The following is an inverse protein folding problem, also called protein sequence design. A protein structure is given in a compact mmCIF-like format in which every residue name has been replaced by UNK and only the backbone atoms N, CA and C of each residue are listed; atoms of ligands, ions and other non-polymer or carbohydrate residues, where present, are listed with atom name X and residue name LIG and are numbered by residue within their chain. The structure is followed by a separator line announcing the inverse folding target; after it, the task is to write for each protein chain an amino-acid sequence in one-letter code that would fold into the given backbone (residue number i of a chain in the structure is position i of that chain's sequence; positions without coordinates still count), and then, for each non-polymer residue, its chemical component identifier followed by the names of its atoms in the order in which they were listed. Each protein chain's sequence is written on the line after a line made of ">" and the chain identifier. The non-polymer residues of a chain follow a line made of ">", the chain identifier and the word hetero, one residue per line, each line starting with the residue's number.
data_IF_876400940140
#
_entry.id   IF_876400940140
#
_cell.length_a   1.000
_cell.length_b   1.000
_cell.length_c   1.000
_cell.angle_alpha   90.00
_cell.angle_beta   90.00
_cell.angle_gamma   90.00
#
_symmetry.space_group_name_H-M   'P 1'
#
loop_
_entity.id
_entity.type
_entity.pdbx_description
1 polymer ?
#
# COMPACT_ATOMS: atom_id res chain seq x y z
N UNK A 1 -3.64 5.65 -14.72
CA UNK A 1 -4.91 5.49 -14.03
C UNK A 1 -4.34 6.10 -12.56
N UNK A 2 -2.96 6.07 -12.47
CA UNK A 2 -2.53 6.12 -11.01
C UNK A 2 -2.41 7.44 -10.67
N UNK A 3 -2.98 8.00 -9.36
CA UNK A 3 -3.15 8.87 -8.47
C UNK A 3 -2.52 8.29 -7.01
N UNK A 4 -1.98 10.07 -6.53
CA UNK A 4 -1.26 9.44 -5.08
C UNK A 4 -1.75 10.35 -4.43
N UNK A 5 -1.94 10.13 -2.73
CA UNK A 5 -2.12 10.90 -1.95
C UNK A 5 -0.99 10.73 -1.05
N UNK A 6 -0.08 11.90 -0.94
CA UNK A 6 0.76 12.24 0.09
C UNK A 6 0.07 12.28 1.75
N UNK A 7 0.81 11.83 2.54
CA UNK A 7 0.37 11.06 3.79
C UNK A 7 1.64 11.49 4.98
N UNK A 8 1.45 12.99 5.76
CA UNK A 8 2.94 13.26 6.18
C UNK A 8 2.37 14.14 7.54
N UNK A 9 3.17 14.12 8.29
CA UNK A 9 3.09 14.79 9.64
C UNK A 9 2.21 14.25 10.71
N UNK A 10 0.79 15.33 10.56
CA UNK A 10 -0.30 14.83 11.84
C UNK A 10 -1.11 13.94 10.85
N UNK A 11 -1.08 13.86 9.19
CA UNK A 11 -2.08 13.16 8.58
C UNK A 11 -1.49 11.97 8.72
N UNK A 12 -0.50 11.15 9.30
CA UNK A 12 -0.25 10.18 9.58
C UNK A 12 -0.96 9.40 11.03
N UNK A 13 -1.11 10.54 11.68
CA UNK A 13 -1.94 9.86 13.08
C UNK A 13 -3.47 9.82 12.95
N UNK A 14 -4.36 10.69 11.78
CA UNK A 14 -5.22 10.65 11.16
C UNK A 14 -5.56 9.61 10.20
N UNK A 15 -4.42 9.08 9.30
CA UNK A 15 -4.84 7.77 8.70
C UNK A 15 -4.52 6.89 9.79
N UNK A 16 -4.04 6.54 11.08
CA UNK A 16 -3.72 5.28 11.54
C UNK A 16 -5.38 5.14 12.51
N UNK A 17 -5.78 6.24 12.98
CA UNK A 17 -6.96 6.68 13.55
C UNK A 17 -8.47 5.93 12.59
N UNK A 18 -8.10 6.09 11.46
CA UNK A 18 -9.17 5.84 10.78
C UNK A 18 -8.61 4.27 10.08
N UNK A 19 -7.97 3.89 9.80
CA UNK A 19 -7.60 2.27 9.84
C UNK A 19 -8.54 1.95 11.22
N UNK A 20 -7.77 2.77 12.32
CA UNK A 20 -8.35 1.51 13.76
C UNK A 20 -10.34 1.42 13.63
N UNK A 21 -10.83 2.89 13.35
CA UNK A 21 -12.32 3.17 13.17
C UNK A 21 -12.66 2.06 12.32
N UNK A 22 -12.07 1.90 10.87
CA UNK A 22 -12.76 1.09 10.10
C UNK A 22 -13.03 -0.50 10.51
N UNK A 23 -11.76 -0.68 11.04
CA UNK A 23 -11.32 -2.22 11.42
C UNK A 23 -12.74 -2.29 12.81
N UNK A 24 -12.84 -1.25 13.83
CA UNK A 24 -14.18 -1.23 14.59
C UNK A 24 -15.39 -1.54 13.77
N UNK A 25 -15.73 -1.10 12.75
CA UNK A 25 -17.00 -1.06 12.12
C UNK A 25 -16.84 -2.14 11.23
N UNK A 26 -16.27 -2.66 10.62
CA UNK A 26 -15.96 -3.72 9.89
C UNK A 26 -15.72 -5.24 10.07
N UNK A 27 -15.31 -5.77 11.45
CA UNK A 27 -14.76 -6.67 11.94
C UNK A 27 -15.46 -6.92 13.05
N UNK A 28 -16.11 -8.25 13.25
CA UNK A 28 -17.35 -8.97 14.33
C UNK A 28 -16.87 -8.73 15.46
N UNK A 29 -17.23 -8.93 16.79
CA UNK A 29 -16.61 -8.76 18.33
C UNK A 29 -15.68 -9.77 18.08
N UNK A 30 -16.46 -11.10 17.77
CA UNK A 30 -15.98 -12.53 17.87
C UNK A 30 -14.25 -12.26 17.41
N UNK A 31 -14.39 -12.11 16.13
CA UNK A 31 -12.86 -11.77 15.33
C UNK A 31 -12.15 -10.36 15.39
N UNK A 32 -12.50 -9.71 16.63
CA UNK A 32 -11.85 -8.27 16.87
C UNK A 32 -10.68 -8.29 17.85
N UNK A 33 -9.35 -8.15 17.05
CA UNK A 33 -8.43 -8.11 17.93
C UNK A 33 -7.85 -6.69 18.39
N UNK A 34 -7.66 -6.69 19.67
CA UNK A 34 -7.21 -5.37 19.93
C UNK A 34 -5.62 -4.92 19.56
N UNK A 35 -4.92 -6.10 19.63
CA UNK A 35 -3.60 -6.00 18.98
C UNK A 35 -3.58 -5.30 17.83
N UNK A 36 -4.26 -5.97 16.71
CA UNK A 36 -4.61 -5.44 15.65
C UNK A 36 -4.92 -3.94 15.15
N UNK A 37 -6.00 -3.65 16.26
CA UNK A 37 -6.68 -2.18 16.23
C UNK A 37 -5.39 -1.27 16.77
N UNK A 38 -4.85 -1.79 17.22
CA UNK A 38 -3.48 -0.91 18.33
C UNK A 38 -2.16 -1.13 17.28
N UNK A 39 -2.03 -1.93 16.67
CA UNK A 39 -1.25 -2.08 15.22
C UNK A 39 -1.24 -1.15 14.10
N UNK A 40 -2.62 -0.33 13.83
CA UNK A 40 -2.89 0.82 12.63
C UNK A 40 -2.08 2.24 13.08
N UNK A 41 -2.45 2.32 14.54
CA UNK A 41 -1.64 3.89 14.87
C UNK A 41 0.12 3.56 15.28
N UNK A 42 0.59 2.54 15.77
CA UNK A 42 1.38 2.36 15.88
C UNK A 42 2.38 2.17 14.23
N UNK A 43 1.90 1.12 13.21
CA UNK A 43 2.60 1.56 12.10
C UNK A 43 2.47 2.68 11.36
N UNK A 44 1.56 3.30 11.79
CA UNK A 44 1.31 4.50 10.90
C UNK A 44 2.46 5.70 11.43
N UNK A 45 2.73 5.54 12.94
CA UNK A 45 3.85 6.61 13.75
C UNK A 45 5.39 5.98 13.23
N UNK A 46 4.85 5.32 12.74
CA UNK A 46 6.53 4.41 12.80
C UNK A 46 7.04 4.93 11.23
N UNK A 47 6.04 5.07 10.37
CA UNK A 47 6.39 5.83 8.77
C UNK A 47 6.74 7.23 9.14
N UNK A 48 7.56 7.83 8.37
CA UNK A 48 7.85 9.67 8.00
C UNK A 48 7.10 9.82 7.13
N UNK A 49 6.42 8.99 5.74
CA UNK A 49 5.48 9.75 5.07
C UNK A 49 4.92 8.43 4.31
N UNK A 50 3.79 8.18 4.10
CA UNK A 50 2.74 7.29 3.41
C UNK A 50 2.23 8.03 1.90
N UNK A 51 2.38 7.33 1.46
CA UNK A 51 1.48 7.53 0.36
C UNK A 51 0.38 6.35 -0.13
N UNK A 52 -1.21 6.99 -0.35
CA UNK A 52 -2.21 6.43 -0.60
C UNK A 52 -1.99 6.28 -2.31
N UNK A 53 -2.38 4.54 -2.45
CA UNK A 53 -1.98 3.91 -4.07
C UNK A 53 -3.35 4.28 -4.67
N UNK A 54 -3.61 5.04 -4.97
CA UNK A 54 -5.30 5.14 -5.61
C UNK A 54 -5.04 5.11 -7.27
N UNK A 55 -6.18 4.86 -7.73
CA UNK A 55 -6.02 3.98 -8.97
C UNK A 55 -7.61 4.76 -9.48
N UNK A 56 -7.82 5.17 -11.18
CA UNK A 56 -8.71 5.93 -11.20
C UNK A 56 -9.20 4.91 -12.30
N UNK A 57 -10.07 4.14 -12.38
CA UNK A 57 -10.89 3.38 -13.68
C UNK A 57 -11.20 4.36 -14.68
N UNK A 58 -10.77 3.91 -16.00
CA UNK A 58 -11.15 4.65 -16.73
C UNK A 58 -12.67 4.06 -17.38
N UNK A 59 -12.90 2.89 -17.53
CA UNK A 59 -13.79 1.41 -18.55
C UNK A 59 -13.18 1.48 -19.68
N UNK A 60 -11.76 2.41 -20.09
CA UNK A 60 -12.04 2.28 -21.62
C UNK A 60 -10.82 1.36 -21.92
N UNK A 61 -10.01 0.26 -21.16
CA UNK A 61 -9.59 -0.82 -21.40
C UNK A 61 -9.60 -1.51 -20.06
N UNK A 62 -8.88 -2.82 -20.38
CA UNK A 62 -9.13 -3.90 -18.74
C UNK A 62 -8.79 -3.38 -17.82
N UNK A 63 -9.59 -3.29 -16.66
CA UNK A 63 -8.75 -2.60 -15.14
C UNK A 63 -7.91 -3.35 -15.15
N UNK A 64 -7.48 -4.56 -14.91
CA UNK A 64 -6.23 -5.33 -14.80
C UNK A 64 -4.68 -4.66 -15.24
N UNK A 65 -5.25 -4.30 -16.78
CA UNK A 65 -4.20 -3.33 -17.53
C UNK A 65 -4.19 -2.06 -16.53
N UNK A 66 -4.83 -1.28 -15.96
CA UNK A 66 -4.91 -0.11 -15.22
C UNK A 66 -4.04 -0.16 -13.96
N UNK A 67 -4.68 -1.74 -13.38
CA UNK A 67 -3.74 -1.86 -11.99
C UNK A 67 -2.49 -2.25 -12.38
N UNK A 68 -1.91 -3.01 -13.47
CA UNK A 68 -0.38 -3.35 -14.08
C UNK A 68 0.10 -1.97 -13.95
N UNK A 69 -0.53 -0.92 -14.35
CA UNK A 69 0.39 0.34 -14.95
C UNK A 69 0.52 1.18 -13.56
N UNK A 70 -0.03 1.20 -12.32
CA UNK A 70 -0.20 1.35 -11.00
C UNK A 70 0.68 0.88 -10.52
N UNK A 71 0.81 -0.53 -10.50
CA UNK A 71 1.98 -1.19 -10.35
C UNK A 71 3.43 -1.43 -10.31
N UNK A 72 3.61 -0.99 -11.65
CA UNK A 72 4.80 -0.46 -12.75
C UNK A 72 5.06 1.04 -11.66
N UNK A 73 4.00 2.02 -11.68
CA UNK A 73 4.64 3.36 -11.14
C UNK A 73 4.96 2.89 -9.33
N UNK A 74 4.35 2.26 -8.80
CA UNK A 74 4.63 1.76 -7.37
C UNK A 74 6.46 1.16 -7.41
N UNK A 75 6.63 0.25 -8.45
CA UNK A 75 7.74 -0.08 -8.63
C UNK A 75 9.27 0.61 -8.88
N UNK A 76 8.65 1.93 -9.93
CA UNK A 76 9.46 2.64 -9.79
C UNK A 76 9.49 3.68 -8.33
N UNK A 77 8.89 4.21 -7.87
CA UNK A 77 8.72 4.82 -6.33
C UNK A 77 9.76 3.70 -5.62
N UNK A 78 9.67 2.72 -5.78
CA UNK A 78 10.63 1.50 -4.93
C UNK A 78 11.64 1.89 -4.94
N UNK A 79 12.43 1.22 -6.07
CA UNK A 79 13.20 1.99 -6.90
C UNK A 79 14.09 2.98 -6.62
N UNK A 80 13.40 4.10 -6.55
CA UNK A 80 13.44 5.77 -6.42
C UNK A 80 13.90 5.66 -4.88
N UNK A 81 13.20 4.99 -4.36
CA UNK A 81 13.56 5.11 -2.86
C UNK A 81 14.82 4.55 -2.40
N UNK A 82 14.82 3.14 -2.73
CA UNK A 82 16.55 2.78 -2.58
C UNK A 82 17.73 3.36 -2.80
N UNK A 83 17.30 4.24 -4.17
CA UNK A 83 18.61 4.99 -4.72
C UNK A 83 18.69 5.84 -3.81
N UNK A 84 17.70 6.78 -2.76
CA UNK A 84 17.75 7.47 -2.06
C UNK A 84 18.19 7.06 -0.68
N UNK A 85 18.58 5.87 -0.40
CA UNK A 85 18.70 4.98 1.29
C UNK A 85 17.16 5.21 2.01
N UNK A 86 16.01 5.54 1.36
CA UNK A 86 15.18 5.31 1.74
C UNK A 86 14.30 4.23 2.03
N UNK A 87 14.15 3.49 3.13
CA UNK A 87 13.44 1.99 2.96
C UNK A 87 11.45 2.62 3.12
N UNK A 88 11.03 1.63 2.02
CA UNK A 88 9.97 1.57 1.92
C UNK A 88 9.39 -0.06 1.42
N UNK A 89 7.91 0.05 1.61
CA UNK A 89 6.98 -0.80 1.18
C UNK A 89 5.47 -0.91 1.03
N UNK A 90 4.94 -1.94 0.33
CA UNK A 90 3.85 -1.69 0.23
C UNK A 90 2.98 -2.44 1.25
N UNK A 91 2.13 -2.18 1.36
CA UNK A 91 1.01 -2.73 2.03
C UNK A 91 -0.30 -2.52 1.99
N UNK A 92 -1.31 -3.70 1.86
CA UNK A 92 -2.48 -3.99 1.20
C UNK A 92 -3.36 -4.22 2.14
N UNK A 93 -4.04 -3.39 3.45
CA UNK A 93 -4.56 -4.01 4.56
C UNK A 93 -5.87 -4.61 4.30
N UNK A 94 -6.85 -5.05 4.99
CA UNK A 94 -7.98 -5.59 4.31
C UNK A 94 -9.15 -4.45 4.39
N UNK A 95 -8.95 -3.65 4.87
CA UNK A 95 -9.44 -2.06 5.19
C UNK A 95 -9.31 -1.05 3.75
N UNK A 96 -8.53 -1.75 3.54
CA UNK A 96 -8.14 -0.59 2.06
C UNK A 96 -9.09 0.05 1.06
N UNK A 97 -9.93 -0.79 1.14
CA UNK A 97 -11.34 -0.47 0.36
C UNK A 97 -12.01 0.55 0.76
N UNK A 98 -12.15 0.86 2.10
CA UNK A 98 -13.05 1.40 2.70
C UNK A 98 -12.50 2.67 2.93
N UNK A 99 -11.12 3.23 2.86
CA UNK A 99 -10.95 4.59 2.93
C UNK A 99 -11.05 5.26 1.61
N UNK A 100 -11.80 4.95 1.26
CA UNK A 100 -12.65 6.22 -0.38
C UNK A 100 -12.58 7.28 0.44
N UNK A 101 -13.64 7.28 1.60
CA UNK A 101 -14.28 8.53 1.93
C UNK A 101 -13.27 9.78 3.15
N UNK A 102 -12.01 8.88 3.25
CA UNK A 102 -10.96 9.63 3.97
C UNK A 102 -10.08 10.06 2.94
N UNK A 103 -10.03 9.20 2.02
CA UNK A 103 -8.62 10.16 0.69
C UNK A 103 -9.52 11.21 0.20
N UNK A 104 -11.28 11.45 0.08
CA UNK A 104 -11.54 12.05 -0.94
C UNK A 104 -11.86 11.55 -2.32
N UNK A 105 -12.02 10.18 -2.56
CA UNK A 105 -12.16 9.27 -3.74
C UNK A 105 -13.04 9.74 -4.21
N UNK A 106 -13.13 9.55 -5.54
CA UNK A 106 -14.18 9.64 -6.62
C UNK A 106 -14.68 8.26 -6.89
N UNK A 107 -16.37 8.44 -7.05
CA UNK A 107 -16.83 6.99 -7.47
C UNK A 107 -16.08 5.80 -8.57
N UNK A 108 -15.35 6.39 -9.28
CA UNK A 108 -14.42 5.60 -10.71
C UNK A 108 -13.00 5.39 -9.75
N UNK A 109 -12.50 6.07 -8.70
CA UNK A 109 -11.31 6.03 -7.87
C UNK A 109 -11.49 4.56 -6.87
N UNK A 110 -10.29 4.19 -6.55
CA UNK A 110 -10.17 3.22 -5.50
C UNK A 110 -8.35 3.63 -4.82
N UNK A 111 -8.38 2.74 -3.75
CA UNK A 111 -7.05 3.03 -3.15
C UNK A 111 -6.92 1.75 -3.17
N UNK A 112 -5.74 0.82 -3.82
CA UNK A 112 -5.66 -0.58 -3.76
C UNK A 112 -4.39 -0.54 -2.88
N UNK A 113 -3.59 -0.03 -2.43
CA UNK A 113 -2.04 0.39 -1.13
C UNK A 113 -2.07 1.43 -0.24
N UNK A 114 -1.38 1.09 0.27
CA UNK A 114 -0.29 2.45 1.12
C UNK A 114 1.54 2.30 1.01
N UNK A 115 1.85 2.68 0.60
CA UNK A 115 3.75 2.74 0.40
C UNK A 115 3.93 3.65 1.74
N UNK A 116 4.58 2.59 2.76
CA UNK A 116 4.73 3.28 3.76
C UNK A 116 6.34 3.71 3.41
N UNK A 117 6.79 4.44 3.94
CA UNK A 117 8.41 5.41 3.60
C UNK A 117 9.24 5.93 4.83
N UNK A 118 9.95 5.31 5.08
CA UNK A 118 11.11 6.26 6.46
C UNK A 118 12.66 5.95 6.28
N UNK A 119 13.68 6.67 6.76
CA UNK A 119 15.05 6.17 6.55
C UNK A 119 15.04 4.89 8.12
N UNK A 120 15.65 3.93 7.31
CA UNK A 120 16.44 3.22 8.42
C UNK A 120 17.27 3.14 8.55
N UNK A 121 18.14 2.43 9.81
CA UNK A 121 19.50 1.61 10.01
C UNK A 121 19.08 0.42 9.82
N UNK A 122 18.02 -0.25 9.49
CA UNK A 122 18.43 -1.65 9.11
C UNK A 122 19.86 -2.77 8.34
N UNK A 123 20.25 -3.57 8.64
CA UNK A 123 21.16 -4.13 8.03
C UNK A 123 20.61 -4.98 6.94
N UNK A 124 20.97 -4.97 5.44
CA UNK A 124 21.10 -5.50 4.48
C UNK A 124 20.99 -7.34 4.83
N UNK A 125 20.05 -7.69 3.69
CA UNK A 125 19.80 -8.95 4.30
C UNK A 125 19.58 -9.80 3.30
N UNK A 126 19.84 -11.30 3.08
CA UNK A 126 19.89 -11.81 1.65
C UNK A 126 18.02 -12.48 1.56
N UNK A 127 17.83 -11.77 0.64
CA UNK A 127 16.20 -11.79 -0.37
C UNK A 127 16.34 -13.73 -0.35
N UNK A 128 14.85 -14.13 0.17
CA UNK A 128 14.62 -15.23 0.08
C UNK A 128 13.85 -15.19 -1.71
N UNK A 129 14.75 -16.11 -2.74
CA UNK A 129 13.87 -16.15 -3.82
C UNK A 129 14.26 -17.36 -4.58
N UNK A 130 13.43 -17.91 -4.89
CA UNK A 130 13.71 -18.93 -5.64
C UNK A 130 14.05 -18.89 -7.23
N UNK A 131 14.51 -19.89 -7.91
CA UNK A 131 15.37 -20.10 -9.00
C UNK A 131 14.49 -19.16 -10.13
N UNK A 132 15.30 -18.43 -11.18
CA UNK A 132 13.96 -18.19 -12.33
C UNK A 132 13.23 -19.32 -13.14
N UNK A 133 14.47 -20.08 -13.21
CA UNK A 133 13.87 -21.34 -13.91
C UNK A 133 12.87 -21.98 -13.38
N UNK A 134 11.97 -21.95 -11.98
CA UNK A 134 10.88 -22.51 -12.05
C UNK A 134 9.46 -21.64 -12.19
N UNK A 135 9.70 -20.16 -12.69
CA UNK A 135 9.28 -19.34 -13.06
C UNK A 135 9.06 -19.59 -14.50
N UNK A 136 9.64 -19.38 -15.69
CA UNK A 136 10.36 -19.21 -16.85
C UNK A 136 9.82 -20.79 -17.67
N UNK A 137 8.86 -20.67 -18.87
CA UNK A 137 8.59 -22.03 -19.77
C UNK A 137 8.97 -20.46 -21.23
N UNK A 138 10.06 -22.03 -21.82
CA UNK A 138 10.38 -21.29 -23.22
C UNK A 138 8.96 -22.48 -24.21
N UNK A 139 8.19 -21.96 -25.18
CA UNK A 139 7.76 -22.94 -26.49
C UNK A 139 8.41 -21.98 -27.45
N UNK A 140 9.54 -23.06 -28.56
CA UNK A 140 10.47 -22.72 -29.08
C UNK A 140 10.06 -23.94 -30.60
N UNK A 141 9.05 -24.48 -30.09
CA UNK A 141 7.63 -25.26 -31.15
C UNK A 141 6.39 -25.10 -31.12
#
# INVERSE_FOLDING_TARGET
>A
PWRFTVIRKAGLAKLGAELGKLYKELVSPQNFLQKKYDSFAEKTSQADCIIAINMAVSGKIPEWEELAAVSCAVQNMALTAESLKVGAYWSSPPLIHDLGSFLGLKENEKCIGLFYMGYHNEKPWAPNRTSIEEKVSWIEE
#
